data_IF_110861171386
#
_entry.id   IF_110861171386
#
_cell.length_a   1.000
_cell.length_b   1.000
_cell.length_c   1.000
_cell.angle_alpha   90.00
_cell.angle_beta   90.00
_cell.angle_gamma   90.00
#
_symmetry.space_group_name_H-M   'P 1'
#
loop_
_entity.id
_entity.type
_entity.pdbx_description
1 polymer ?
#
# COMPACT_ATOMS: atom_id res chain seq x y z
N UNK A 1 1.85 -10.52 14.77
CA UNK A 1 2.60 -10.22 15.73
C UNK A 1 2.93 -11.08 16.77
N UNK A 2 4.08 -10.87 17.13
CA UNK A 2 5.15 -11.93 17.78
C UNK A 2 4.75 -12.53 19.09
N UNK A 3 5.42 -13.03 19.85
CA UNK A 3 5.11 -13.76 21.48
C UNK A 3 5.14 -12.60 22.31
N UNK A 4 6.07 -11.08 21.58
CA UNK A 4 6.30 -9.92 22.36
C UNK A 4 5.58 -8.75 22.19
N UNK A 5 4.36 -9.73 21.53
CA UNK A 5 2.65 -8.00 21.11
C UNK A 5 3.17 -7.24 19.90
N UNK A 6 4.56 -7.21 19.55
CA UNK A 6 5.15 -6.31 18.33
C UNK A 6 4.51 -6.33 16.85
N UNK A 7 3.50 -5.70 16.67
CA UNK A 7 2.86 -5.49 15.01
C UNK A 7 3.82 -5.48 14.25
N UNK A 8 4.02 -6.03 12.77
CA UNK A 8 4.82 -5.73 11.86
C UNK A 8 3.99 -6.39 10.99
N UNK A 9 3.72 -5.71 9.59
CA UNK A 9 3.60 -6.29 8.05
C UNK A 9 4.91 -7.74 7.59
N UNK A 10 4.54 -8.58 7.44
CA UNK A 10 5.29 -9.47 6.93
C UNK A 10 4.28 -10.24 5.31
N UNK A 11 5.36 -10.88 4.55
CA UNK A 11 5.08 -11.16 2.98
C UNK A 11 3.89 -12.80 2.99
N UNK A 12 4.84 -12.81 3.93
CA UNK A 12 3.82 -14.75 4.62
C UNK A 12 3.01 -14.69 5.38
N UNK A 13 2.10 -15.59 4.96
CA UNK A 13 1.19 -15.83 6.17
C UNK A 13 1.90 -16.49 7.52
N UNK A 14 1.37 -16.53 8.49
CA UNK A 14 1.76 -17.45 9.49
C UNK A 14 0.38 -17.49 10.40
N UNK A 15 0.21 -18.13 10.93
CA UNK A 15 -1.26 -18.46 12.08
C UNK A 15 -1.34 -18.20 12.92
N UNK A 16 0.19 -18.26 13.62
CA UNK A 16 0.41 -17.82 14.89
C UNK A 16 0.79 -15.90 15.36
N UNK A 17 1.06 -15.73 14.19
CA UNK A 17 1.48 -13.94 14.45
C UNK A 17 0.03 -13.34 13.34
N UNK A 18 -0.37 -14.26 12.23
CA UNK A 18 -1.21 -13.06 11.66
C UNK A 18 -2.57 -13.67 11.55
N UNK A 19 -3.18 -14.51 12.50
CA UNK A 19 -4.59 -14.37 13.09
C UNK A 19 -5.06 -13.97 14.44
N UNK A 20 -6.02 -13.06 14.18
CA UNK A 20 -6.59 -12.41 15.59
C UNK A 20 -8.43 -12.70 15.55
N UNK A 21 -8.42 -13.08 17.19
CA UNK A 21 -9.72 -12.84 17.62
C UNK A 21 -10.49 -11.75 17.76
N UNK A 22 -11.53 -11.37 16.74
CA UNK A 22 -12.64 -10.19 17.13
C UNK A 22 -13.53 -9.97 18.06
N UNK A 23 -13.23 -9.15 18.78
CA UNK A 23 -14.14 -8.76 19.84
C UNK A 23 -14.68 -7.28 20.23
N UNK A 24 -16.07 -7.48 20.10
CA UNK A 24 -17.12 -6.48 19.97
C UNK A 24 -17.36 -5.96 21.54
N UNK A 25 -17.26 -4.89 21.81
CA UNK A 25 -17.07 -4.23 22.94
C UNK A 25 -18.21 -3.49 23.33
N UNK A 26 -18.96 -3.39 24.43
CA UNK A 26 -20.17 -2.71 24.69
C UNK A 26 -20.67 -1.37 24.15
N UNK A 27 -19.32 -0.07 24.03
CA UNK A 27 -19.10 0.77 23.51
C UNK A 27 -19.09 0.64 22.13
N UNK A 28 -19.40 -0.39 20.99
CA UNK A 28 -19.08 -0.40 19.82
C UNK A 28 -17.82 -0.41 19.06
N UNK A 29 -16.69 -0.37 19.94
CA UNK A 29 -15.57 -0.45 19.62
C UNK A 29 -15.08 -2.09 19.65
N UNK A 30 -14.05 -2.27 18.15
CA UNK A 30 -14.08 -3.78 18.12
C UNK A 30 -12.17 -3.68 18.85
N UNK A 31 -12.01 -4.82 19.83
CA UNK A 31 -10.80 -5.20 19.95
C UNK A 31 -10.51 -6.04 18.98
N UNK A 32 -9.33 -6.83 18.73
CA UNK A 32 -8.65 -7.68 18.34
C UNK A 32 -7.46 -8.14 19.31
N UNK A 33 -7.50 -9.56 19.34
CA UNK A 33 -6.72 -10.16 20.21
C UNK A 33 -5.54 -11.43 19.85
N UNK A 34 -4.75 -11.35 19.76
CA UNK A 34 -4.15 -12.64 19.37
C UNK A 34 -4.40 -14.19 19.90
N UNK A 35 -5.03 -14.83 18.67
CA UNK A 35 -5.48 -16.36 19.07
C UNK A 35 -4.28 -17.08 19.72
N UNK A 36 -3.10 -17.38 19.53
CA UNK A 36 -1.40 -17.57 19.79
C UNK A 36 -1.57 -17.10 21.43
N UNK A 37 -1.27 -16.06 21.33
CA UNK A 37 -0.37 -15.15 22.61
C UNK A 37 -1.39 -14.06 23.47
N UNK A 38 -3.20 -14.03 23.26
CA UNK A 38 -3.68 -13.69 23.96
C UNK A 38 -3.29 -12.13 24.24
N UNK A 39 -2.21 -11.56 23.33
CA UNK A 39 -2.24 -9.74 23.50
C UNK A 39 -3.03 -9.69 22.95
N UNK A 40 -4.05 -7.99 23.20
CA UNK A 40 -4.73 -6.91 22.20
C UNK A 40 -3.50 -6.42 20.96
N UNK A 41 -3.97 -6.36 20.18
CA UNK A 41 -4.14 -5.30 19.11
C UNK A 41 -3.43 -3.89 19.41
N UNK A 42 -2.59 -3.29 19.29
CA UNK A 42 -2.04 -2.08 20.36
C UNK A 42 -1.26 -1.32 18.83
N UNK A 43 -1.50 0.17 18.92
CA UNK A 43 -0.73 1.12 18.27
C UNK A 43 0.15 1.91 19.15
N UNK A 44 0.16 1.53 20.37
CA UNK A 44 1.34 2.54 20.85
C UNK A 44 2.30 1.91 20.96
N UNK A 45 3.61 2.56 21.39
CA UNK A 45 5.02 2.71 21.15
C UNK A 45 5.12 1.29 22.33
N UNK A 46 6.10 0.58 21.06
CA UNK A 46 6.81 -1.01 21.75
C UNK A 46 7.30 -0.68 23.45
N UNK A 47 7.87 0.10 23.83
CA UNK A 47 8.35 0.89 24.76
C UNK A 47 7.88 1.01 26.55
N UNK A 48 6.34 1.55 25.59
CA UNK A 48 5.04 1.67 26.37
C UNK A 48 4.95 0.87 27.89
N UNK A 49 4.25 1.40 28.95
CA UNK A 49 4.78 0.48 29.85
C UNK A 49 3.22 0.20 29.50
N UNK A 50 2.20 0.64 29.76
CA UNK A 50 0.42 0.53 29.11
C UNK A 50 0.25 0.24 28.31
N UNK A 51 0.99 -0.34 27.13
CA UNK A 51 0.69 -0.95 25.42
C UNK A 51 -0.13 -1.67 25.37
N UNK A 52 -0.44 -2.59 26.15
CA UNK A 52 -2.03 -3.71 26.37
C UNK A 52 -3.15 -2.95 26.45
N UNK A 53 -3.06 -1.73 27.02
CA UNK A 53 -3.99 -1.12 27.85
C UNK A 53 -4.54 0.21 26.68
N UNK A 54 -3.86 0.52 26.33
CA UNK A 54 -4.16 1.59 25.47
C UNK A 54 -3.67 1.83 23.91
N UNK A 55 -4.81 2.46 23.30
CA UNK A 55 -4.79 2.42 21.77
C UNK A 55 -5.20 1.11 21.43
N UNK A 56 -5.85 0.24 21.97
CA UNK A 56 -6.48 -1.25 21.91
C UNK A 56 -7.88 -1.66 21.30
N UNK A 57 -8.70 -0.37 20.96
CA UNK A 57 -10.15 -0.06 20.45
C UNK A 57 -9.77 0.47 18.95
N UNK A 58 -10.46 -0.17 18.09
CA UNK A 58 -10.52 0.36 16.93
C UNK A 58 -12.29 0.28 16.37
N UNK A 59 -12.63 1.47 15.33
CA UNK A 59 -13.59 1.61 15.12
C UNK A 59 -13.75 1.25 13.42
N UNK A 60 -14.22 0.59 12.74
CA UNK A 60 -14.33 -0.22 11.78
C UNK A 60 -14.60 1.40 10.33
N UNK A 61 -13.72 1.89 9.87
CA UNK A 61 -14.34 2.91 8.97
C UNK A 61 -14.14 2.99 7.52
N UNK A 62 -15.23 3.06 6.77
CA UNK A 62 -15.50 2.83 5.49
C UNK A 62 -14.59 3.27 4.36
N UNK A 63 -13.61 3.07 3.88
CA UNK A 63 -12.72 3.34 3.05
C UNK A 63 -13.43 4.43 2.01
N UNK A 64 -12.97 5.60 1.71
CA UNK A 64 -13.21 6.47 0.89
C UNK A 64 -12.28 7.45 0.51
N UNK A 65 -11.17 6.21 -0.25
CA UNK A 65 -10.23 6.72 -1.02
C UNK A 65 -10.98 6.49 -2.55
N UNK A 66 -10.57 6.95 -3.44
CA UNK A 66 -11.42 6.51 -4.99
C UNK A 66 -10.36 5.28 -5.26
N UNK A 67 -10.66 4.41 -5.76
CA UNK A 67 -9.79 2.87 -6.20
C UNK A 67 -8.69 3.59 -7.30
N UNK A 68 -7.92 4.58 -7.03
CA UNK A 68 -6.95 4.70 -8.46
C UNK A 68 -6.17 3.32 -8.15
N UNK A 69 -6.41 2.52 -9.38
CA UNK A 69 -5.21 1.51 -9.54
C UNK A 69 -4.10 2.00 -9.28
N UNK A 70 -3.41 1.80 -8.43
CA UNK A 70 -1.48 1.53 -8.22
C UNK A 70 -1.86 0.54 -8.57
N UNK A 71 -0.97 0.80 -10.11
CA UNK A 71 -0.78 0.43 -10.96
C UNK A 71 0.93 -0.66 -9.99
N UNK A 72 0.25 -1.85 -10.30
CA UNK A 72 1.16 -3.16 -9.90
C UNK A 72 2.27 -2.83 -10.56
N UNK A 73 3.41 -2.17 -10.24
CA UNK A 73 4.95 -1.62 -10.89
C UNK A 73 5.35 -3.47 -11.39
N UNK A 74 5.17 -3.62 -12.59
CA UNK A 74 5.37 -4.51 -13.32
C UNK A 74 7.25 -4.26 -13.20
N UNK A 75 7.90 -5.08 -12.71
CA UNK A 75 9.21 -4.87 -12.86
C UNK A 75 9.68 -4.82 -14.01
N UNK A 76 9.05 -4.24 -15.45
CA UNK A 76 10.14 -4.39 -16.56
C UNK A 76 10.04 -2.91 -16.99
N UNK A 77 10.93 -1.71 -16.64
CA UNK A 77 11.46 -0.70 -17.09
C UNK A 77 12.81 -1.64 -17.10
N UNK A 78 13.16 -2.61 -18.35
CA UNK A 78 14.16 -2.78 -19.49
C UNK A 78 13.67 -1.51 -19.82
N UNK A 79 14.54 -0.03 -19.68
CA UNK A 79 14.95 0.92 -20.42
C UNK A 79 15.98 0.47 -20.92
N UNK A 80 16.52 -0.22 -21.81
CA UNK A 80 17.43 -0.06 -22.32
C UNK A 80 17.76 1.23 -22.92
N UNK A 81 18.85 2.30 -22.00
CA UNK A 81 18.85 3.23 -22.13
C UNK A 81 19.89 2.80 -24.07
N UNK A 82 19.52 3.05 -24.97
CA UNK A 82 20.24 3.28 -25.95
C UNK A 82 21.45 4.07 -26.27
N UNK A 83 22.25 3.87 -25.91
CA UNK A 83 23.72 5.07 -25.82
C UNK A 83 24.16 5.58 -26.96
N UNK A 84 23.34 4.84 -27.77
CA UNK A 84 24.22 5.06 -29.39
C UNK A 84 23.05 5.80 -30.44
N UNK A 85 22.27 6.67 -29.64
CA UNK A 85 21.08 7.19 -29.77
C UNK A 85 21.89 8.78 -29.73
N UNK A 86 21.66 9.63 -31.07
CA UNK A 86 22.26 10.74 -31.16
C UNK A 86 20.83 11.80 -30.25
N UNK A 87 19.87 11.30 -30.06
CA UNK A 87 18.88 11.77 -29.49
C UNK A 87 18.15 11.47 -28.12
N UNK A 88 19.03 11.69 -27.28
CA UNK A 88 19.06 11.03 -25.94
C UNK A 88 17.80 11.33 -25.12
N UNK A 89 17.54 12.67 -25.54
CA UNK A 89 16.07 13.57 -24.97
C UNK A 89 14.50 13.30 -25.88
N UNK A 90 14.84 13.04 -26.86
CA UNK A 90 13.22 12.28 -27.71
C UNK A 90 12.87 13.94 -28.34
N UNK A 91 13.74 14.67 -28.05
CA UNK A 91 13.02 15.88 -28.93
C UNK A 91 13.40 16.50 -30.57
N UNK A 92 13.61 15.49 -31.29
CA UNK A 92 13.63 15.51 -32.97
C UNK A 92 11.97 16.35 -32.94
N UNK A 93 12.46 17.33 -33.63
CA UNK A 93 11.13 18.49 -34.39
C UNK A 93 9.98 17.57 -34.94
N UNK A 94 8.77 18.08 -34.08
CA UNK A 94 7.81 17.71 -35.25
C UNK A 94 7.85 18.12 -36.72
N UNK A 95 8.21 17.40 -37.67
CA UNK A 95 7.74 18.24 -39.30
C UNK A 95 6.60 18.82 -39.26
N UNK A 96 6.11 19.98 -39.24
CA UNK A 96 5.08 20.31 -39.12
C UNK A 96 4.76 20.10 -40.95
N UNK A 97 4.21 19.01 -41.42
CA UNK A 97 3.59 19.09 -42.94
C UNK A 97 2.65 19.64 -42.84
N UNK A 98 3.09 21.25 -43.89
CA UNK A 98 1.54 21.99 -44.00
C UNK A 98 0.51 21.15 -44.67
N UNK A 99 -0.33 21.02 -44.91
CA UNK A 99 -1.56 20.53 -45.63
C UNK A 99 -1.74 21.33 -47.15
N UNK A 100 -1.29 20.54 -48.17
CA UNK A 100 -1.67 20.98 -49.22
C UNK A 100 -2.91 21.30 -49.69
N UNK A 101 -3.48 21.93 -50.12
CA UNK A 101 -5.17 21.90 -50.55
C UNK A 101 -5.02 21.70 -52.17
N UNK A 102 -4.86 20.48 -53.04
CA UNK A 102 -4.85 21.24 -54.25
C UNK A 102 -6.36 21.86 -54.89
N UNK A 103 -6.77 22.70 -55.45
CA UNK A 103 -7.83 23.06 -56.18
C UNK A 103 -7.54 23.11 -57.51
N UNK A 104 -8.55 21.66 -57.78
CA UNK A 104 -8.77 21.51 -59.27
C UNK A 104 -9.41 21.96 -59.78
N UNK A 105 -9.33 22.53 -61.25
CA UNK A 105 -10.17 23.70 -61.97
C UNK A 105 -11.77 23.03 -62.11
#
# INVERSE_FOLDING_TARGET
MDSESHLRGQGIYSEDDCTFRELLLADGYTRFISSHHGFPVSLAPRHSPDRHTVFTRFLPLRNTLARESVPEQTPDNQRRFNMDSEDLLGMGLNAMVSPQFTLDQ
#
